data_IF_083706924445
#
_entry.id   IF_083706924445
#
_cell.length_a   1.000
_cell.length_b   1.000
_cell.length_c   1.000
_cell.angle_alpha   90.00
_cell.angle_beta   90.00
_cell.angle_gamma   90.00
#
_symmetry.space_group_name_H-M   'P 1'
#
loop_
_entity.id
_entity.type
_entity.pdbx_description
1 polymer ?
#
# COMPACT_ATOMS: atom_id res chain seq x y z
N UNK A 1 28.89 23.55 0.97
CA UNK A 1 28.38 23.08 -0.30
C UNK A 1 27.59 21.58 -0.67
N UNK A 2 28.40 20.23 0.27
CA UNK A 2 28.06 19.04 1.11
C UNK A 2 26.55 19.04 1.48
N UNK A 3 26.14 19.51 2.47
CA UNK A 3 25.16 20.18 3.03
C UNK A 3 23.91 20.04 2.05
N UNK A 4 24.18 21.67 1.54
CA UNK A 4 23.02 22.18 0.15
C UNK A 4 22.69 21.11 -0.73
N UNK A 5 23.28 19.87 -0.85
CA UNK A 5 23.19 18.83 -2.20
C UNK A 5 22.86 17.96 -1.08
N UNK A 6 23.35 17.52 -0.36
CA UNK A 6 21.91 16.20 0.83
C UNK A 6 20.88 16.79 0.79
N UNK A 7 20.70 17.95 1.35
CA UNK A 7 19.26 18.30 1.75
C UNK A 7 18.27 18.49 -0.28
N UNK A 8 18.88 19.01 -1.12
CA UNK A 8 18.29 18.89 -2.20
C UNK A 8 17.86 17.57 -2.38
N UNK A 9 18.70 16.45 -2.59
CA UNK A 9 18.47 15.36 -2.99
C UNK A 9 17.60 14.45 -1.80
N UNK A 10 17.19 15.10 -0.65
CA UNK A 10 16.68 14.88 0.77
C UNK A 10 15.35 15.30 0.06
N UNK A 11 15.04 16.50 -0.50
CA UNK A 11 13.40 17.17 -1.33
C UNK A 11 12.88 16.29 -2.45
N UNK A 12 14.16 15.85 -3.13
CA UNK A 12 13.70 15.16 -3.84
C UNK A 12 13.51 13.76 -4.11
N UNK A 13 13.79 13.02 -3.89
CA UNK A 13 13.84 11.37 -2.90
C UNK A 13 12.50 11.31 -2.02
N UNK A 14 12.23 12.44 -1.46
CA UNK A 14 11.45 12.49 -0.67
C UNK A 14 10.22 12.60 -1.46
N UNK A 15 10.15 13.58 -2.72
CA UNK A 15 8.91 13.51 -3.86
C UNK A 15 8.77 12.71 -4.36
N UNK A 16 9.93 12.03 -4.99
CA UNK A 16 9.63 10.70 -5.43
C UNK A 16 8.75 9.22 -4.73
N UNK A 17 9.11 9.09 -3.72
CA UNK A 17 8.81 8.81 -2.22
C UNK A 17 6.87 9.01 -2.56
N UNK A 18 6.69 10.03 -2.84
CA UNK A 18 5.13 10.25 -2.75
C UNK A 18 4.50 9.99 -3.83
N UNK A 19 5.14 10.37 -4.97
CA UNK A 19 4.62 10.09 -6.36
C UNK A 19 4.44 8.58 -6.26
N UNK A 20 5.40 8.22 -6.31
CA UNK A 20 5.16 6.31 -5.96
C UNK A 20 4.13 5.87 -5.34
N UNK A 21 3.92 6.49 -3.64
CA UNK A 21 2.90 6.16 -2.70
C UNK A 21 1.68 6.49 -3.75
N UNK A 22 1.34 7.33 -3.88
CA UNK A 22 0.35 8.14 -4.62
C UNK A 22 -0.17 6.91 -5.81
N UNK A 23 0.78 6.52 -6.24
CA UNK A 23 0.25 5.36 -7.70
C UNK A 23 0.34 4.27 -7.01
N UNK A 24 0.18 3.52 -6.04
CA UNK A 24 0.18 2.69 -5.41
C UNK A 24 -1.76 2.70 -5.00
N UNK A 25 -2.01 3.67 -4.17
CA UNK A 25 -3.50 3.71 -3.96
C UNK A 25 -4.76 3.14 -4.93
N UNK A 26 -4.64 3.48 -6.08
CA UNK A 26 -5.51 2.84 -6.61
C UNK A 26 -5.64 1.29 -6.68
N UNK A 27 -4.29 0.57 -6.21
CA UNK A 27 -4.38 -1.08 -6.94
C UNK A 27 -5.03 -0.98 -4.91
N UNK A 28 -4.76 -0.09 -4.25
CA UNK A 28 -5.12 -0.81 -2.75
C UNK A 28 -6.68 -0.60 -2.37
N UNK A 29 -7.20 0.50 -3.48
CA UNK A 29 -8.39 0.55 -3.26
C UNK A 29 -9.30 0.00 -4.08
N UNK A 30 -8.82 -1.01 -5.42
CA UNK A 30 -9.33 -1.95 -5.81
C UNK A 30 -9.53 -3.36 -5.30
N UNK A 31 -8.15 -3.65 -5.12
CA UNK A 31 -8.06 -4.77 -4.14
C UNK A 31 -9.00 -4.92 -2.93
N UNK A 32 -9.56 -3.86 -2.24
CA UNK A 32 -10.10 -3.60 -0.78
C UNK A 32 -11.45 -3.63 -1.39
N UNK A 33 -11.89 -3.33 -2.73
CA UNK A 33 -13.35 -3.29 -3.52
C UNK A 33 -13.72 -4.60 -3.73
N UNK A 34 -12.81 -5.27 -4.11
CA UNK A 34 -12.84 -7.14 -5.05
C UNK A 34 -12.96 -7.76 -3.60
N UNK A 35 -12.12 -7.64 -2.37
CA UNK A 35 -12.69 -8.23 -1.24
C UNK A 35 -13.92 -7.84 -0.93
N UNK A 36 -14.11 -6.82 -0.73
CA UNK A 36 -15.93 -6.28 -0.15
C UNK A 36 -16.83 -6.68 -1.17
N UNK A 37 -16.81 -7.08 -2.59
CA UNK A 37 -17.56 -7.56 -3.81
C UNK A 37 -17.21 -9.04 -3.24
N UNK A 38 -16.39 -9.88 -3.07
CA UNK A 38 -16.70 -11.14 -2.12
C UNK A 38 -17.16 -11.26 -1.09
N UNK A 39 -17.38 -10.46 -0.23
CA UNK A 39 -17.39 -10.90 1.33
C UNK A 39 -18.96 -10.63 1.15
N UNK A 40 -20.08 -9.53 -0.14
CA UNK A 40 -21.00 -9.46 0.29
C UNK A 40 -21.61 -10.58 -0.91
N UNK A 41 -20.48 -11.37 -1.52
CA UNK A 41 -21.60 -12.73 -2.40
C UNK A 41 -21.88 -14.00 -1.33
N UNK A 42 -20.75 -14.09 -0.44
CA UNK A 42 -20.45 -15.10 0.45
C UNK A 42 -22.05 -14.34 1.57
N UNK A 43 -21.81 -13.22 1.82
CA UNK A 43 -23.25 -13.61 2.87
C UNK A 43 -24.51 -13.58 1.93
N UNK A 44 -24.57 -13.00 1.13
CA UNK A 44 -26.01 -13.79 0.29
C UNK A 44 -26.13 -14.99 0.15
N UNK A 45 -25.54 -15.92 -0.22
CA UNK A 45 -25.48 -17.17 -0.36
C UNK A 45 -25.26 -17.67 0.94
N UNK A 46 -24.67 -17.09 2.30
CA UNK A 46 -25.20 -17.46 3.63
C UNK A 46 -26.92 -17.18 4.24
N UNK A 47 -27.28 -16.10 3.45
CA UNK A 47 -28.24 -15.76 4.07
C UNK A 47 -29.53 -16.48 3.38
N UNK A 48 -28.94 -16.85 2.12
CA UNK A 48 -30.52 -17.56 1.44
C UNK A 48 -30.15 -19.02 2.10
N UNK A 49 -29.22 -19.88 2.28
CA UNK A 49 -28.88 -21.21 2.75
C UNK A 49 -30.14 -21.43 4.48
N UNK A 50 -29.87 -20.50 5.21
CA UNK A 50 -30.80 -19.63 6.20
C UNK A 50 -32.17 -19.64 6.04
N UNK A 51 -32.26 -19.14 5.09
CA UNK A 51 -33.71 -19.02 4.89
C UNK A 51 -34.46 -20.30 3.77
N UNK A 52 -33.67 -21.27 3.18
CA UNK A 52 -34.08 -22.91 2.62
C UNK A 52 -34.21 -23.75 3.73
N UNK A 53 -33.63 -23.36 4.85
CA UNK A 53 -33.82 -24.63 6.04
C UNK A 53 -34.72 -24.41 6.84
N UNK A 54 -35.74 -23.27 6.80
CA UNK A 54 -36.58 -22.68 7.54
C UNK A 54 -38.30 -23.21 7.23
N UNK A 55 -38.67 -23.56 5.75
CA UNK A 55 -39.91 -24.13 5.53
C UNK A 55 -40.18 -24.97 3.60
N UNK A 56 -39.04 -24.30 3.20
CA UNK A 56 -39.82 -24.69 1.19
C UNK A 56 -38.58 -25.44 0.88
N UNK A 57 -38.81 -26.91 0.78
CA UNK A 57 -37.68 -27.86 0.29
C UNK A 57 -38.12 -28.24 -1.21
N UNK A 58 -39.39 -27.93 -1.57
CA UNK A 58 -39.82 -28.21 -2.92
C UNK A 58 -40.10 -27.24 -3.99
N UNK A 59 -39.48 -26.33 -4.12
CA UNK A 59 -39.69 -25.17 -5.34
C UNK A 59 -38.89 -24.48 -6.03
N UNK A 60 -37.97 -24.55 -6.19
CA UNK A 60 -36.58 -24.38 -5.95
C UNK A 60 -36.05 -24.40 -7.54
N UNK A 61 -35.84 -25.68 -7.63
CA UNK A 61 -34.17 -26.65 -8.13
C UNK A 61 -33.89 -26.01 -9.56
N UNK A 62 -34.80 -25.05 -10.21
CA UNK A 62 -34.70 -24.84 -11.70
C UNK A 62 -34.02 -22.89 -11.28
N UNK A 63 -34.59 -22.48 -10.74
CA UNK A 63 -34.16 -21.22 -9.99
C UNK A 63 -32.66 -21.07 -9.42
N UNK A 64 -32.38 -22.41 -8.42
CA UNK A 64 -31.57 -23.11 -8.00
C UNK A 64 -30.07 -22.90 -8.98
N UNK A 65 -30.55 -23.82 -9.72
CA UNK A 65 -29.27 -24.05 -10.67
C UNK A 65 -28.51 -22.83 -11.90
N UNK A 66 -29.51 -21.75 -12.13
CA UNK A 66 -28.99 -21.13 -12.77
C UNK A 66 -28.65 -19.71 -11.55
N UNK A 67 -28.83 -19.39 -10.50
CA UNK A 67 -28.22 -18.74 -9.64
C UNK A 67 -26.88 -19.51 -9.04
N UNK A 68 -26.89 -20.27 -8.36
CA UNK A 68 -25.59 -21.66 -8.08
C UNK A 68 -24.40 -21.23 -9.79
N UNK A 69 -24.73 -21.19 -10.80
CA UNK A 69 -23.92 -21.58 -11.66
C UNK A 69 -23.71 -19.72 -12.42
N UNK A 70 -24.66 -18.83 -11.93
CA UNK A 70 -24.39 -17.24 -11.61
C UNK A 70 -23.20 -17.08 -10.57
N UNK A 71 -23.39 -17.50 -9.27
CA UNK A 71 -22.23 -17.38 -7.88
C UNK A 71 -21.11 -17.62 -8.83
N UNK A 72 -21.02 -19.36 -8.61
CA UNK A 72 -19.47 -20.20 -8.99
C UNK A 72 -19.03 -19.08 -10.03
N UNK A 73 -20.06 -18.47 -11.09
CA UNK A 73 -19.00 -17.82 -12.04
C UNK A 73 -18.21 -16.61 -12.05
N UNK A 74 -19.30 -15.81 -11.40
CA UNK A 74 -19.28 -14.51 -10.23
C UNK A 74 -18.16 -14.26 -9.30
N UNK A 75 -17.83 -15.63 -8.33
CA UNK A 75 -17.09 -15.98 -7.51
C UNK A 75 -15.71 -16.08 -8.58
N UNK A 76 -15.67 -16.51 -9.27
CA UNK A 76 -14.42 -17.34 -10.03
C UNK A 76 -13.86 -16.28 -10.93
N UNK A 77 -15.20 -14.97 -11.47
CA UNK A 77 -14.24 -14.01 -11.78
C UNK A 77 -14.02 -13.16 -11.01
N UNK A 78 -14.15 -12.71 -9.93
CA UNK A 78 -13.75 -11.49 -8.67
C UNK A 78 -12.66 -12.14 -8.15
N UNK A 79 -12.32 -13.72 -8.03
CA UNK A 79 -11.20 -14.41 -7.98
C UNK A 79 -9.50 -14.18 -8.53
N UNK A 80 -10.18 -14.24 -9.95
CA UNK A 80 -9.25 -13.45 -10.91
C UNK A 80 -8.48 -12.60 -10.86
N UNK A 81 -9.52 -10.92 -10.77
CA UNK A 81 -9.96 -9.94 -10.52
C UNK A 81 -8.95 -9.48 -9.12
N UNK A 82 -9.08 -10.15 -8.16
CA UNK A 82 -7.99 -10.11 -7.07
C UNK A 82 -7.13 -10.28 -7.47
N UNK A 83 -6.53 -11.45 -7.67
CA UNK A 83 -5.32 -12.23 -7.72
C UNK A 83 -4.71 -10.92 -9.08
N UNK A 84 -5.33 -11.09 -9.86
CA UNK A 84 -4.48 -9.70 -10.85
C UNK A 84 -4.25 -8.33 -10.17
N UNK A 85 -4.70 -7.76 -9.64
CA UNK A 85 -4.83 -6.50 -7.86
C UNK A 85 -3.70 -6.51 -7.18
N UNK A 86 -3.83 -8.23 -6.81
CA UNK A 86 -2.80 -8.60 -6.03
C UNK A 86 -1.07 -8.56 -6.58
N UNK A 87 -1.42 -8.96 -7.55
CA UNK A 87 0.04 -9.17 -8.12
C UNK A 87 0.55 -7.64 -8.84
N UNK A 88 -0.23 -6.66 -9.55
CA UNK A 88 -0.25 -5.35 -9.34
C UNK A 88 0.44 -4.62 -8.38
N UNK A 89 -0.35 -4.94 -6.94
CA UNK A 89 0.12 -4.35 -5.70
C UNK A 89 1.32 -4.62 -5.68
N UNK A 90 1.87 -6.22 -5.81
CA UNK A 90 2.92 -6.54 -4.73
C UNK A 90 3.75 -6.14 -5.64
N UNK A 91 4.05 -5.81 -7.16
CA UNK A 91 4.84 -5.04 -7.94
C UNK A 91 5.42 -3.89 -7.86
N UNK A 92 4.62 -3.24 -7.54
CA UNK A 92 4.34 -1.67 -7.26
C UNK A 92 5.10 -1.18 -5.56
N UNK A 93 4.64 -2.46 -4.83
CA UNK A 93 4.81 -1.95 -3.32
C UNK A 93 6.70 -2.67 -3.23
N UNK A 94 7.59 -3.24 -3.94
CA UNK A 94 8.94 -2.94 -4.22
C UNK A 94 9.05 -1.76 -4.83
N UNK A 95 8.63 -1.40 -5.59
CA UNK A 95 9.04 0.09 -6.40
C UNK A 95 9.05 1.54 -5.03
N UNK A 96 7.65 1.10 -4.67
CA UNK A 96 7.66 1.82 -3.26
C UNK A 96 8.44 1.54 -2.24
N UNK A 97 8.88 0.57 -1.99
CA UNK A 97 9.71 0.15 -0.94
C UNK A 97 11.34 0.16 -1.10
N UNK A 98 11.55 0.59 -2.48
CA UNK A 98 12.59 1.22 -3.04
C UNK A 98 12.87 2.61 -2.88
N UNK A 99 11.55 3.20 -3.04
CA UNK A 99 11.89 4.70 -3.17
C UNK A 99 11.57 4.85 -1.46
N UNK A 100 11.24 4.26 -0.71
CA UNK A 100 11.20 4.73 0.41
C UNK A 100 12.86 4.86 1.14
N UNK A 101 13.52 3.39 1.03
CA UNK A 101 14.62 2.83 0.98
C UNK A 101 15.78 4.04 0.90
N UNK A 102 15.79 5.19 -0.66
CA UNK A 102 16.33 5.70 -0.71
C UNK A 102 16.32 7.30 -0.35
N UNK A 103 15.15 7.13 -0.10
CA UNK A 103 14.41 8.91 0.82
C UNK A 103 15.26 8.86 2.17
N UNK A 104 14.88 7.07 3.09
CA UNK A 104 15.21 6.94 4.45
C UNK A 104 17.11 7.39 4.66
N UNK A 105 17.60 6.80 2.97
CA UNK A 105 19.33 6.84 3.04
C UNK A 105 19.58 8.09 2.67
N UNK A 106 19.26 8.97 2.14
CA UNK A 106 19.33 10.44 2.13
C UNK A 106 19.15 11.57 3.41
N UNK A 107 17.95 11.23 4.02
CA UNK A 107 17.69 12.13 5.16
C UNK A 107 18.71 11.55 6.53
N UNK A 108 18.93 10.28 5.86
CA UNK A 108 20.10 9.57 6.98
C UNK A 108 21.56 10.53 7.33
N UNK A 109 21.79 10.32 5.68
CA UNK A 109 23.21 11.36 5.49
C UNK A 109 22.92 12.37 5.90
N UNK A 110 22.14 13.26 4.95
CA UNK A 110 22.21 14.60 5.27
C UNK A 110 21.72 15.28 7.01
N UNK A 111 21.28 14.17 7.97
CA UNK A 111 21.06 14.31 9.01
C UNK A 111 22.55 14.14 9.71
N UNK A 112 23.31 13.23 9.48
CA UNK A 112 24.79 13.35 9.91
C UNK A 112 25.63 14.13 9.39
N UNK A 113 25.41 14.77 8.38
CA UNK A 113 26.55 16.00 7.82
C UNK A 113 25.54 17.10 8.39
N UNK A 114 24.89 17.29 9.42
CA UNK A 114 24.22 18.62 10.20
C UNK A 114 25.17 18.37 11.31
N UNK A 115 25.11 17.07 11.70
CA UNK A 115 25.65 16.74 13.22
C UNK A 115 26.65 17.14 13.06
N UNK A 116 27.59 16.62 12.28
CA UNK A 116 29.43 17.11 11.91
C UNK A 116 28.98 18.41 11.68
N UNK A 117 28.68 19.12 10.71
CA UNK A 117 29.00 20.59 10.44
C UNK A 117 28.34 21.26 12.15
N UNK A 118 27.53 21.08 12.86
CA UNK A 118 27.68 21.67 13.88
C UNK A 118 28.64 21.32 15.54
N UNK A 119 29.31 20.01 15.49
CA UNK A 119 30.04 19.67 15.92
C UNK A 119 31.90 20.26 15.87
N UNK A 120 32.13 20.65 14.27
CA UNK A 120 33.17 21.26 13.92
C UNK A 120 32.70 22.50 14.23
N UNK A 121 31.83 23.31 14.26
CA UNK A 121 31.20 24.65 14.23
C UNK A 121 31.67 25.01 16.09
N UNK A 122 30.83 24.02 16.69
CA UNK A 122 31.16 24.28 18.32
C UNK A 122 32.93 24.36 19.25
N UNK A 123 33.20 23.17 18.10
CA UNK A 123 34.83 23.48 18.33
C UNK A 123 35.52 24.17 17.93
N UNK A 124 35.13 24.53 16.72
CA UNK A 124 35.76 25.75 16.49
C UNK A 124 35.45 26.90 17.51
N UNK A 125 34.81 27.07 17.47
CA UNK A 125 34.04 28.48 18.55
C UNK A 125 34.64 28.34 19.83
N UNK A 126 35.13 27.19 20.46
CA UNK A 126 35.71 26.66 21.64
C UNK A 126 37.36 27.03 21.63
N UNK A 127 37.73 26.47 20.51
CA UNK A 127 39.23 27.14 20.18
C UNK A 127 39.47 28.55 20.71
N UNK A 128 38.40 28.98 19.48
CA UNK A 128 38.59 30.74 19.84
C UNK A 128 38.61 31.30 20.84
N UNK A 129 37.61 30.84 21.55
CA UNK A 129 37.60 31.36 22.96
C UNK A 129 38.71 31.38 24.09
N UNK A 130 39.47 30.11 23.32
CA UNK A 130 40.66 29.53 24.52
C UNK A 130 42.08 30.00 24.09
N UNK A 131 41.70 30.64 22.96
CA UNK A 131 42.99 31.48 22.19
C UNK A 131 42.85 33.09 22.75
N UNK A 132 41.96 33.45 23.05
CA UNK A 132 41.76 34.94 23.27
C UNK A 132 41.68 35.13 24.88
#
# INVERSE_FOLDING_TARGET
>A
MKQKMLDQMAAVTAAQYMQEHAKVQPVLAQEAQLRGQLAKLNEQVQAAREQADGDHAMKALGADLLWQGWHTRTRRQLNLELAQATAKKLRMMDQLRKAFGRKHAVETMAAAERKRHKAEQSKAQMNRLLEG
#
